data_IF_509142809092
#
_entry.id   IF_509142809092
#
_cell.length_a   1.000
_cell.length_b   1.000
_cell.length_c   1.000
_cell.angle_alpha   90.00
_cell.angle_beta   90.00
_cell.angle_gamma   90.00
#
_symmetry.space_group_name_H-M   'P 1'
#
loop_
_entity.id
_entity.type
_entity.pdbx_description
1 polymer ?
#
# COMPACT_ATOMS: atom_id res chain seq x y z
N UNK A 1 -6.22 -25.00 -7.15
CA UNK A 1 -6.17 -24.65 -5.85
C UNK A 1 -5.52 -23.30 -5.78
N UNK A 2 -5.02 -22.67 -6.73
CA UNK A 2 -4.42 -20.79 -6.54
C UNK A 2 -5.55 -20.24 -6.35
N UNK A 3 -6.88 -20.14 -6.99
CA UNK A 3 -8.13 -19.52 -7.31
C UNK A 3 -8.43 -19.18 -5.76
N UNK A 4 -8.68 -20.35 -4.89
CA UNK A 4 -8.70 -19.63 -3.94
C UNK A 4 -8.18 -18.76 -2.75
N UNK A 5 -6.92 -19.31 -2.83
CA UNK A 5 -6.15 -18.35 -2.16
C UNK A 5 -5.86 -16.69 -2.83
N UNK A 6 -6.10 -16.67 -3.94
CA UNK A 6 -6.44 -15.61 -4.97
C UNK A 6 -7.49 -14.89 -3.98
N UNK A 7 -8.48 -15.44 -4.24
CA UNK A 7 -10.13 -14.74 -3.55
C UNK A 7 -9.78 -14.56 -1.96
N UNK A 8 -8.74 -15.18 -1.45
CA UNK A 8 -8.93 -15.06 0.03
C UNK A 8 -8.11 -13.51 -0.27
N UNK A 9 -6.94 -13.24 -0.63
CA UNK A 9 -6.47 -12.36 -0.75
C UNK A 9 -7.20 -11.34 -1.20
N UNK A 10 -7.64 -11.36 -2.43
CA UNK A 10 -8.48 -10.11 -2.84
C UNK A 10 -9.60 -9.63 -1.86
N UNK A 11 -10.19 -10.78 -0.36
CA UNK A 11 -11.06 -9.95 0.11
C UNK A 11 -10.45 -9.55 1.27
N UNK A 12 -9.04 -9.70 1.72
CA UNK A 12 -8.42 -9.15 3.00
C UNK A 12 -8.03 -7.51 2.19
N UNK A 13 -7.79 -7.97 0.91
CA UNK A 13 -7.17 -6.50 0.22
C UNK A 13 -8.47 -5.38 0.37
N UNK A 14 -9.94 -6.12 -0.20
CA UNK A 14 -10.71 -5.40 -0.31
C UNK A 14 -11.40 -4.53 1.40
N UNK A 15 -10.99 -5.36 2.46
CA UNK A 15 -11.15 -5.02 3.92
C UNK A 15 -10.40 -4.38 4.35
N UNK A 16 -9.00 -3.77 4.03
CA UNK A 16 -8.27 -2.96 4.23
C UNK A 16 -8.25 -2.11 3.69
N UNK A 17 -8.47 -1.83 2.38
CA UNK A 17 -8.94 -0.59 1.22
C UNK A 17 -10.31 0.11 2.13
N UNK A 18 -11.33 -0.91 2.74
CA UNK A 18 -12.65 -0.47 3.37
C UNK A 18 -12.20 0.28 4.56
N UNK A 19 -11.05 -0.35 5.51
CA UNK A 19 -10.95 0.12 6.95
C UNK A 19 -10.15 1.29 6.62
N UNK A 20 -9.34 1.82 5.64
CA UNK A 20 -8.62 2.87 5.37
C UNK A 20 -9.43 3.97 5.15
N UNK A 21 -10.50 3.57 4.02
CA UNK A 21 -11.66 4.92 3.57
C UNK A 21 -11.83 5.46 4.89
N UNK A 22 -12.38 4.14 5.69
CA UNK A 22 -13.32 4.77 6.68
C UNK A 22 -12.53 5.74 8.16
N UNK A 23 -11.25 4.78 8.35
CA UNK A 23 -10.21 6.20 9.44
C UNK A 23 -9.74 7.26 8.51
N UNK A 24 -9.59 7.29 6.75
CA UNK A 24 -9.11 8.62 6.24
C UNK A 24 -10.48 9.60 6.49
N UNK A 25 -11.93 9.44 7.05
CA UNK A 25 -12.57 10.42 7.19
C UNK A 25 -11.79 11.46 8.17
N UNK A 26 -11.72 10.76 9.85
CA UNK A 26 -11.11 11.74 10.30
C UNK A 26 -9.85 12.32 9.68
N UNK A 27 -9.26 13.65 9.96
CA UNK A 27 -8.43 14.57 9.67
C UNK A 27 -7.49 14.22 10.41
N UNK A 28 -7.21 13.31 11.74
CA UNK A 28 -6.27 12.82 12.48
C UNK A 28 -5.88 11.97 11.99
N UNK A 29 -7.09 10.98 11.42
CA UNK A 29 -6.15 9.55 10.56
C UNK A 29 -5.39 9.55 9.71
N UNK A 30 -6.20 10.31 8.57
CA UNK A 30 -6.00 11.24 7.58
C UNK A 30 -4.60 11.56 7.07
N UNK A 31 -4.35 12.54 8.04
CA UNK A 31 -2.70 13.11 8.00
C UNK A 31 -1.63 11.88 8.56
N UNK A 32 -2.23 11.08 9.28
CA UNK A 32 -1.26 9.65 9.79
C UNK A 32 -0.80 8.84 8.62
N UNK A 33 -2.47 8.56 7.35
CA UNK A 33 -2.32 7.75 6.84
C UNK A 33 -1.48 8.20 5.34
N UNK A 34 -1.48 9.12 5.45
CA UNK A 34 -0.48 9.97 4.43
C UNK A 34 1.12 9.63 4.99
N UNK A 35 1.29 10.23 5.85
CA UNK A 35 2.58 9.98 6.63
C UNK A 35 3.02 8.61 6.35
N UNK A 36 2.65 7.72 6.34
CA UNK A 36 2.49 6.52 6.09
C UNK A 36 2.79 5.77 4.86
N UNK A 37 2.07 6.63 4.23
CA UNK A 37 2.14 6.55 2.61
C UNK A 37 3.78 7.05 2.11
N UNK A 38 3.97 7.90 2.74
CA UNK A 38 5.23 8.67 2.25
C UNK A 38 6.09 7.46 3.00
N UNK A 39 6.11 7.24 4.28
CA UNK A 39 7.01 6.05 4.68
C UNK A 39 6.94 4.86 3.88
N UNK A 40 5.80 4.92 3.19
CA UNK A 40 6.35 3.18 2.77
C UNK A 40 6.41 3.07 1.17
N UNK A 41 6.68 4.39 0.79
CA UNK A 41 7.50 4.92 -0.30
C UNK A 41 8.98 4.41 -0.98
N UNK A 42 9.30 3.65 -1.61
CA UNK A 42 10.76 3.04 -1.53
C UNK A 42 11.29 4.12 -2.07
N UNK A 43 12.28 4.73 -1.69
CA UNK A 43 13.24 5.88 -2.34
C UNK A 43 13.79 5.32 -3.44
N UNK A 44 13.30 5.47 -4.87
CA UNK A 44 14.32 5.00 -6.03
C UNK A 44 15.79 5.65 -6.20
N UNK A 45 15.70 6.07 -5.40
CA UNK A 45 16.83 7.38 -5.97
C UNK A 45 17.97 7.40 -5.08
N UNK A 46 18.58 6.02 -4.83
CA UNK A 46 20.18 5.45 -4.52
C UNK A 46 20.29 5.13 -6.27
N UNK A 47 21.58 5.56 -6.52
CA UNK A 47 22.38 5.02 -7.81
C UNK A 47 22.72 3.60 -7.57
N UNK A 48 22.14 2.76 -8.19
CA UNK A 48 22.22 1.38 -8.33
C UNK A 48 23.57 1.28 -9.34
N UNK A 49 24.31 1.34 -8.85
CA UNK A 49 25.83 0.65 -8.83
C UNK A 49 24.92 -0.43 -10.23
N UNK A 50 25.78 -0.67 -11.61
CA UNK A 50 25.35 -1.68 -12.44
C UNK A 50 25.40 -2.97 -12.50
N UNK A 51 26.54 -3.00 -11.35
CA UNK A 51 26.43 -4.89 -11.27
C UNK A 51 26.29 -5.32 -9.74
N UNK A 52 25.20 -4.48 -9.25
CA UNK A 52 24.47 -5.08 -8.13
C UNK A 52 23.26 -5.91 -8.21
N UNK A 53 22.80 -6.96 -8.80
CA UNK A 53 21.69 -7.38 -8.81
C UNK A 53 20.59 -7.89 -7.55
N UNK A 54 19.67 -6.98 -7.37
CA UNK A 54 19.14 -6.82 -5.73
C UNK A 54 19.08 -7.99 -4.96
N UNK A 55 18.95 -8.52 -4.13
CA UNK A 55 18.90 -10.03 -3.74
C UNK A 55 17.17 -10.71 -3.43
N UNK A 56 17.12 -11.41 -3.85
CA UNK A 56 15.29 -11.83 -3.22
C UNK A 56 14.81 -10.89 -2.04
N UNK A 57 15.42 -10.74 -1.50
CA UNK A 57 15.10 -10.07 0.16
C UNK A 57 14.52 -8.95 -0.36
N UNK A 58 15.25 -8.14 -1.36
CA UNK A 58 15.10 -6.84 -1.49
C UNK A 58 13.66 -6.32 -2.61
N UNK A 59 13.54 -7.53 -3.57
CA UNK A 59 12.72 -7.84 -4.12
C UNK A 59 11.45 -8.26 -3.87
N UNK A 60 11.11 -8.82 -2.48
CA UNK A 60 10.61 -9.03 -1.17
C UNK A 60 9.95 -7.93 -0.52
N UNK A 61 10.55 -7.35 -0.24
CA UNK A 61 10.40 -6.13 0.61
C UNK A 61 9.59 -4.89 0.05
N UNK A 62 10.00 -4.86 -1.69
CA UNK A 62 9.38 -4.41 -2.52
C UNK A 62 8.21 -3.82 -3.13
N UNK A 63 7.91 -5.68 -3.15
CA UNK A 63 6.44 -5.65 -3.40
C UNK A 63 5.61 -5.89 -2.42
N UNK A 64 5.90 -6.28 -1.23
CA UNK A 64 5.42 -5.72 0.05
C UNK A 64 4.94 -4.20 -0.11
N UNK A 65 6.21 -3.28 0.16
CA UNK A 65 5.71 -2.19 0.04
C UNK A 65 4.78 -1.55 -0.88
N UNK A 66 4.57 -1.85 -2.33
CA UNK A 66 4.04 -1.80 -3.39
C UNK A 66 2.65 -2.09 -3.13
N UNK A 67 2.40 -3.16 -2.62
CA UNK A 67 1.05 -3.24 -1.96
C UNK A 67 0.46 -2.48 -1.04
N UNK A 68 1.21 -2.25 -0.08
CA UNK A 68 0.95 -1.52 1.18
C UNK A 68 0.60 -0.08 0.73
N UNK A 69 1.39 0.45 -0.18
CA UNK A 69 1.40 1.83 -1.12
C UNK A 69 0.09 1.81 -1.93
N UNK A 70 -0.49 0.29 -2.50
CA UNK A 70 -1.74 0.39 -3.16
C UNK A 70 -3.23 0.51 -2.34
N UNK A 71 -3.05 -0.07 -1.35
CA UNK A 71 -4.17 -0.37 -0.48
C UNK A 71 -4.07 0.91 0.21
N UNK A 72 -3.45 2.01 0.69
CA UNK A 72 -3.30 3.14 0.66
C UNK A 72 -4.06 4.09 0.28
N UNK A 73 -3.28 4.19 -1.06
CA UNK A 73 -3.81 5.31 -2.20
C UNK A 73 -4.88 5.18 -2.68
N UNK A 74 -5.84 3.60 -2.87
CA UNK A 74 -7.31 3.29 -2.73
C UNK A 74 -7.92 3.43 -1.37
N UNK A 75 -7.54 3.44 -0.18
CA UNK A 75 -8.63 4.08 0.90
C UNK A 75 -8.81 5.56 0.74
N UNK A 76 -7.57 6.36 0.53
CA UNK A 76 -7.90 7.30 0.75
C UNK A 76 -8.56 8.14 -0.70
N UNK A 77 -8.38 7.46 -2.25
CA UNK A 77 -9.25 7.78 -2.62
C UNK A 77 -10.59 7.97 -2.94
N UNK A 78 -10.90 6.54 -1.95
CA UNK A 78 -12.51 5.73 -1.78
C UNK A 78 -13.25 7.39 -0.50
N UNK A 79 -11.99 7.34 0.26
CA UNK A 79 -12.63 8.82 1.14
C UNK A 79 -13.06 9.88 0.66
N UNK A 80 -12.16 10.43 -0.42
CA UNK A 80 -12.66 11.67 -1.25
C UNK A 80 -13.75 11.70 -2.05
N UNK A 81 -13.74 10.14 -2.47
CA UNK A 81 -14.97 9.81 -3.09
C UNK A 81 -16.06 9.86 -2.56
N UNK A 82 -16.21 9.61 -1.09
CA UNK A 82 -17.45 10.00 -0.60
C UNK A 82 -17.68 10.94 0.34
N UNK A 83 -18.95 11.90 -0.50
CA UNK A 83 -18.82 13.04 0.37
C UNK A 83 -19.68 12.41 1.70
N UNK A 84 -19.33 12.93 2.64
CA UNK A 84 -20.02 12.40 3.61
C UNK A 84 -21.49 13.31 3.79
#
# INVERSE_FOLDING_TARGET
MTDILEARILAHRRLLISLVAMLAGDPNYRTRIEALLDESEIPMDQEEDPGIVPGEAFAEQSRSAEEITAILRQGLARASASPR
#
